data_IF_870827783532
#
_entry.id   IF_870827783532
#
_cell.length_a   1.000
_cell.length_b   1.000
_cell.length_c   1.000
_cell.angle_alpha   90.00
_cell.angle_beta   90.00
_cell.angle_gamma   90.00
#
_symmetry.space_group_name_H-M   'P 1'
#
loop_
_entity.id
_entity.type
_entity.pdbx_description
1 polymer ?
#
# COMPACT_ATOMS: atom_id res chain seq x y z
N UNK A 1 16.01 21.95 -0.63
CA UNK A 1 14.41 22.81 -0.91
C UNK A 1 13.72 21.82 0.17
N UNK A 2 12.85 22.53 1.22
CA UNK A 2 11.90 21.95 2.03
C UNK A 2 10.81 21.10 0.97
N UNK A 3 10.42 19.86 1.85
CA UNK A 3 9.19 19.48 1.03
C UNK A 3 8.01 19.88 0.97
N UNK A 4 7.18 21.41 1.99
CA UNK A 4 6.70 22.56 1.69
C UNK A 4 6.87 23.22 0.90
N UNK A 5 8.32 23.62 1.19
CA UNK A 5 8.88 24.61 -0.83
C UNK A 5 8.79 24.14 -1.96
N UNK A 6 8.61 23.01 -1.84
CA UNK A 6 8.71 22.32 -3.33
C UNK A 6 7.34 21.57 -3.89
N UNK A 7 6.30 21.16 -2.70
CA UNK A 7 5.30 20.49 -3.23
C UNK A 7 3.93 21.05 -2.45
N UNK A 8 4.03 22.13 -1.77
CA UNK A 8 2.64 22.30 -1.43
C UNK A 8 1.96 22.87 -3.14
N UNK A 9 0.40 22.60 -2.92
CA UNK A 9 -0.32 23.37 -3.75
C UNK A 9 0.54 25.11 -3.95
N UNK A 10 0.55 25.34 -5.30
CA UNK A 10 0.79 26.24 -5.63
C UNK A 10 -0.29 27.46 -5.51
N UNK A 11 -0.50 28.77 -4.99
CA UNK A 11 -1.49 29.84 -4.78
C UNK A 11 -1.39 29.48 -2.99
N UNK A 12 -1.17 28.20 -2.03
CA UNK A 12 -1.93 28.32 -0.30
C UNK A 12 -0.81 29.42 0.06
N UNK A 13 -1.91 29.54 1.34
CA UNK A 13 -1.62 31.10 1.42
C UNK A 13 -0.39 30.70 2.96
N UNK A 14 0.22 31.37 3.05
CA UNK A 14 0.99 31.51 4.25
C UNK A 14 0.56 31.14 5.45
N UNK A 15 -1.09 31.64 5.93
CA UNK A 15 -1.85 31.62 7.57
C UNK A 15 -2.09 29.69 6.84
N UNK A 16 -2.50 29.75 5.90
CA UNK A 16 -2.87 28.16 5.66
C UNK A 16 -1.19 27.04 5.78
N UNK A 17 -0.05 27.04 5.00
CA UNK A 17 1.16 27.25 5.09
C UNK A 17 1.28 26.77 6.53
N UNK A 18 1.25 27.76 8.11
CA UNK A 18 1.42 28.05 8.75
C UNK A 18 0.48 26.71 9.77
N UNK A 19 -0.38 27.01 9.75
CA UNK A 19 -1.64 25.69 10.25
C UNK A 19 -1.20 24.34 9.82
N UNK A 20 -0.39 24.15 8.65
CA UNK A 20 -0.37 23.02 8.28
C UNK A 20 0.89 22.57 9.13
N UNK A 21 1.90 23.40 9.17
CA UNK A 21 2.70 23.10 9.69
C UNK A 21 2.38 23.01 11.30
N UNK A 22 1.22 23.58 12.10
CA UNK A 22 1.18 23.62 13.42
C UNK A 22 0.71 22.07 13.86
N UNK A 23 -0.10 21.51 12.25
CA UNK A 23 -0.69 20.48 12.51
C UNK A 23 0.44 19.07 12.65
N UNK A 24 1.53 19.30 11.95
CA UNK A 24 2.56 18.44 12.39
C UNK A 24 3.82 18.57 13.61
N UNK A 25 3.64 19.84 13.86
CA UNK A 25 4.58 20.32 15.29
C UNK A 25 3.11 19.60 16.67
N UNK A 26 2.01 19.51 16.53
CA UNK A 26 1.43 19.01 17.26
C UNK A 26 0.72 17.60 17.49
N UNK A 27 0.91 16.67 16.19
CA UNK A 27 0.69 15.37 15.87
C UNK A 27 1.86 14.50 15.44
N UNK A 28 2.59 14.62 15.37
CA UNK A 28 3.88 13.79 14.39
C UNK A 28 4.29 13.02 15.64
N UNK A 29 4.90 13.91 16.51
CA UNK A 29 5.86 12.89 17.82
C UNK A 29 4.97 12.31 18.38
N UNK A 30 4.59 12.73 19.19
CA UNK A 30 3.00 11.65 19.63
C UNK A 30 2.30 10.85 19.42
N UNK A 31 2.48 10.85 18.09
CA UNK A 31 1.33 9.98 17.61
C UNK A 31 2.86 8.53 17.19
N UNK A 32 3.94 9.00 16.56
CA UNK A 32 5.12 8.18 16.43
C UNK A 32 5.24 7.43 18.20
N UNK A 33 5.29 8.57 18.96
CA UNK A 33 5.62 7.74 20.36
C UNK A 33 4.08 6.79 20.69
N UNK A 34 3.45 7.29 20.81
CA UNK A 34 2.57 6.13 20.82
C UNK A 34 2.34 4.71 19.65
N UNK A 35 2.31 4.73 18.82
CA UNK A 35 2.55 3.77 18.20
C UNK A 35 3.75 2.65 17.96
N UNK A 36 4.95 3.70 18.66
CA UNK A 36 6.31 2.60 19.43
C UNK A 36 6.09 2.37 20.58
N UNK A 37 5.38 2.99 21.56
CA UNK A 37 4.94 2.22 23.10
C UNK A 37 3.95 1.25 22.75
N UNK A 38 2.31 1.60 22.48
CA UNK A 38 0.91 0.78 22.49
C UNK A 38 1.31 0.42 21.18
N UNK A 39 1.43 0.31 20.35
CA UNK A 39 1.09 -1.05 19.03
C UNK A 39 2.35 -1.82 18.68
N UNK A 40 1.96 -2.34 17.65
CA UNK A 40 3.00 -3.58 17.19
C UNK A 40 3.55 -3.48 15.82
N UNK A 41 4.65 -3.32 15.12
CA UNK A 41 4.84 -3.46 13.62
C UNK A 41 5.21 -4.51 13.47
N UNK A 42 4.76 -5.60 12.53
CA UNK A 42 5.65 -6.73 12.33
C UNK A 42 6.86 -6.78 11.56
N UNK A 43 7.20 -5.54 10.65
CA UNK A 43 8.60 -5.00 10.21
C UNK A 43 8.22 -3.85 10.86
N UNK A 44 9.49 -3.33 11.14
CA UNK A 44 9.63 -2.48 12.14
C UNK A 44 9.94 -1.02 11.22
N UNK A 45 9.21 0.03 10.87
CA UNK A 45 9.49 1.55 10.41
C UNK A 45 10.55 2.48 10.69
N UNK A 46 11.05 3.20 10.02
CA UNK A 46 11.76 4.23 10.39
C UNK A 46 10.94 5.45 10.55
N UNK A 47 11.05 6.23 11.79
CA UNK A 47 10.60 7.84 12.22
C UNK A 47 10.59 8.43 11.13
N UNK A 48 11.98 8.70 10.40
CA UNK A 48 11.80 9.57 9.09
C UNK A 48 10.92 9.19 8.61
N UNK A 49 11.07 7.56 7.64
CA UNK A 49 10.32 7.18 6.74
C UNK A 49 8.97 7.36 7.12
N UNK A 50 8.27 7.28 8.53
CA UNK A 50 6.82 7.34 8.72
C UNK A 50 6.43 9.36 8.39
N UNK A 51 7.31 9.94 8.68
CA UNK A 51 6.98 11.32 8.29
C UNK A 51 7.16 12.03 6.55
N UNK A 52 8.08 11.06 6.25
CA UNK A 52 8.10 10.81 4.60
C UNK A 52 6.72 10.62 3.65
N UNK A 53 6.44 9.21 4.62
CA UNK A 53 5.20 9.18 4.06
C UNK A 53 3.65 9.89 4.28
N UNK A 54 3.87 10.67 5.41
CA UNK A 54 2.85 11.07 5.56
C UNK A 54 2.77 12.65 4.70
N UNK A 55 4.05 12.94 4.62
CA UNK A 55 4.05 14.24 3.45
C UNK A 55 3.40 13.91 1.90
N UNK A 56 4.17 12.62 1.63
CA UNK A 56 3.87 12.01 0.54
C UNK A 56 2.51 11.58 0.32
N UNK A 57 1.69 11.54 1.31
CA UNK A 57 0.46 10.97 1.04
C UNK A 57 -0.63 12.34 1.53
N UNK A 58 -0.24 13.35 2.18
CA UNK A 58 -1.02 14.43 2.06
C UNK A 58 -0.47 15.16 1.03
N UNK A 59 0.23 15.25 0.09
CA UNK A 59 0.94 16.04 -1.45
C UNK A 59 -0.22 14.99 -2.27
N UNK A 60 -0.56 13.67 -2.00
CA UNK A 60 -1.74 13.15 -3.22
C UNK A 60 -2.96 13.55 -2.89
N UNK A 61 -3.29 13.58 -1.95
CA UNK A 61 -4.75 13.75 -1.80
C UNK A 61 -4.86 15.26 -1.50
N UNK A 62 -4.33 16.29 -1.05
CA UNK A 62 -4.38 17.68 -1.18
C UNK A 62 -4.00 18.03 -2.61
N UNK A 63 -4.47 18.24 -3.82
CA UNK A 63 -4.55 19.02 -4.98
C UNK A 63 -5.97 19.05 -5.69
N UNK A 64 -5.96 20.02 -6.63
CA UNK A 64 -7.15 20.59 -7.56
C UNK A 64 -7.95 19.41 -7.87
N UNK A 65 -7.07 19.06 -8.51
CA UNK A 65 -7.68 17.76 -9.43
C UNK A 65 -8.32 16.70 -8.29
N UNK A 66 -8.17 16.68 -7.32
CA UNK A 66 -8.82 15.67 -6.10
C UNK A 66 -9.97 16.22 -5.67
N UNK A 67 -10.02 17.86 -5.92
CA UNK A 67 -11.52 18.69 -6.11
C UNK A 67 -11.18 19.76 -4.76
N UNK A 68 -10.16 20.01 -4.14
CA UNK A 68 -9.57 20.54 -2.96
C UNK A 68 -9.67 22.10 -3.63
N UNK A 69 -10.48 23.22 -3.07
CA UNK A 69 -10.52 24.36 -3.51
C UNK A 69 -10.44 25.42 -2.26
N UNK A 70 -9.09 25.85 -2.85
CA UNK A 70 -8.32 26.98 -2.19
C UNK A 70 -8.68 28.18 -1.80
N UNK A 71 -9.99 28.41 -2.70
CA UNK A 71 -10.78 29.64 -2.23
C UNK A 71 -11.67 29.33 -1.59
N UNK A 72 -12.45 28.35 -1.17
CA UNK A 72 -13.33 27.82 -0.06
C UNK A 72 -13.16 28.05 1.40
N UNK A 73 -14.04 28.73 1.99
CA UNK A 73 -14.47 29.34 3.33
C UNK A 73 -13.66 28.32 4.09
N UNK A 74 -14.23 27.34 3.89
CA UNK A 74 -13.56 25.75 5.14
C UNK A 74 -12.90 25.40 5.05
N UNK A 75 -11.25 25.70 3.61
CA UNK A 75 -10.39 25.27 3.07
C UNK A 75 -9.26 24.23 4.72
N UNK A 76 -9.69 25.62 5.49
CA UNK A 76 -8.37 25.21 6.39
C UNK A 76 -8.97 23.69 7.52
N UNK A 77 -10.48 23.62 7.16
CA UNK A 77 -11.13 22.62 7.33
C UNK A 77 -10.54 21.10 6.87
N UNK A 78 -11.16 21.39 5.57
CA UNK A 78 -11.01 20.62 4.66
C UNK A 78 -9.33 19.71 4.60
N UNK A 79 -8.52 21.08 4.69
CA UNK A 79 -6.72 20.76 4.95
C UNK A 79 -6.72 19.56 6.44
N UNK A 80 -7.46 19.85 7.24
CA UNK A 80 -7.32 19.08 8.79
C UNK A 80 -7.56 18.14 8.56
N UNK A 81 -9.13 17.62 7.89
CA UNK A 81 -9.29 16.37 7.26
C UNK A 81 -8.75 15.68 6.80
N UNK A 82 -8.19 15.98 5.84
CA UNK A 82 -6.64 15.27 4.45
C UNK A 82 -5.83 15.10 5.47
N UNK A 83 -5.22 16.04 5.98
CA UNK A 83 -3.62 16.06 7.44
C UNK A 83 -4.40 14.70 8.19
N UNK A 84 -5.50 14.15 8.37
CA UNK A 84 -5.58 13.85 9.98
C UNK A 84 -5.80 11.94 8.85
N UNK A 85 -6.42 11.95 8.17
CA UNK A 85 -6.17 11.10 6.95
C UNK A 85 -5.11 10.83 6.83
N UNK A 86 -3.96 11.32 6.38
CA UNK A 86 -2.89 10.95 5.69
C UNK A 86 -2.21 10.43 6.91
N UNK A 87 -2.35 10.96 7.97
CA UNK A 87 -1.49 10.75 9.52
C UNK A 87 -1.85 9.42 9.79
N UNK A 88 -2.94 9.19 9.88
CA UNK A 88 -3.53 7.64 10.50
C UNK A 88 -3.06 6.39 9.10
N UNK A 89 -2.81 6.43 8.07
CA UNK A 89 -2.40 6.03 7.38
C UNK A 89 -0.82 5.86 6.50
N UNK A 90 -0.15 6.72 7.16
CA UNK A 90 1.51 6.99 6.77
C UNK A 90 1.89 6.50 8.61
N UNK A 91 1.52 6.94 9.64
CA UNK A 91 2.50 6.49 10.67
C UNK A 91 1.68 5.17 11.58
N UNK A 92 0.26 5.22 11.61
CA UNK A 92 -0.30 4.31 11.57
C UNK A 92 -0.83 3.12 10.89
N UNK A 93 -0.43 3.31 9.44
CA UNK A 93 -0.92 2.40 8.21
C UNK A 93 -0.34 0.38 8.67
N UNK A 94 0.87 0.65 9.32
CA UNK A 94 1.99 -0.25 9.64
C UNK A 94 1.57 -1.09 10.78
N UNK A 95 0.86 -0.52 11.91
CA UNK A 95 0.35 -1.55 12.88
C UNK A 95 -0.34 -2.41 12.43
N UNK A 96 0.12 -3.61 13.12
CA UNK A 96 -0.54 -5.69 12.88
C UNK A 96 -1.66 -5.78 13.01
N UNK A 97 -1.58 -5.21 14.29
CA UNK A 97 -3.01 -6.13 15.19
C UNK A 97 -4.10 -5.38 15.13
N UNK A 98 -5.14 -6.13 14.73
CA UNK A 98 -6.29 -5.23 15.32
C UNK A 98 -6.61 -4.53 16.83
N UNK A 99 -5.94 -5.35 18.13
CA UNK A 99 -6.24 -4.15 19.03
C UNK A 99 -5.73 -3.39 19.13
N UNK A 100 -4.52 -3.56 18.24
CA UNK A 100 -3.36 -2.32 18.04
C UNK A 100 -3.88 -0.91 16.87
N UNK A 101 -4.88 -1.23 16.51
CA UNK A 101 -5.72 -0.53 15.46
C UNK A 101 -6.98 -0.13 16.25
N UNK A 102 -7.15 -0.70 17.25
CA UNK A 102 -8.45 0.11 17.85
C UNK A 102 -7.82 0.88 18.88
N UNK A 103 -6.87 0.42 19.80
CA UNK A 103 -5.96 1.62 20.24
C UNK A 103 -5.90 2.69 19.67
N UNK A 104 -4.69 2.41 18.62
CA UNK A 104 -4.54 3.30 18.17
C UNK A 104 -5.46 4.47 17.30
N UNK A 105 -7.02 4.08 16.93
CA UNK A 105 -8.12 4.85 16.54
C UNK A 105 -8.37 5.89 17.85
N UNK A 106 -8.87 5.11 19.30
CA UNK A 106 -9.21 5.55 20.23
C UNK A 106 -8.06 7.19 21.07
N UNK A 107 -6.79 6.59 20.45
CA UNK A 107 -5.59 7.80 20.53
C UNK A 107 -6.11 9.13 19.54
N UNK A 108 -5.98 8.74 18.24
CA UNK A 108 -6.40 9.64 17.21
C UNK A 108 -7.31 10.68 17.35
N UNK A 109 -8.61 10.26 18.10
CA UNK A 109 -9.87 10.23 18.43
C UNK A 109 -9.72 11.57 19.61
N UNK A 110 -9.64 11.06 20.46
CA UNK A 110 -9.06 11.37 21.82
C UNK A 110 -8.36 12.86 22.47
N UNK A 111 -6.70 12.69 21.68
CA UNK A 111 -5.88 13.34 21.68
C UNK A 111 -5.40 14.73 21.21
N UNK A 112 -6.03 14.26 19.92
CA UNK A 112 -5.79 15.68 19.02
C UNK A 112 -6.93 16.41 19.19
N UNK A 113 -8.23 15.96 18.61
CA UNK A 113 -9.90 16.73 18.49
C UNK A 113 -9.59 17.63 17.35
N UNK A 114 -8.64 17.39 16.24
CA UNK A 114 -8.37 18.25 15.00
C UNK A 114 -9.82 18.15 14.31
N UNK A 115 -10.05 16.64 14.04
CA UNK A 115 -11.64 16.80 13.36
C UNK A 115 -12.23 15.59 13.84
N UNK A 116 -13.16 15.35 13.43
CA UNK A 116 -14.25 14.55 13.81
C UNK A 116 -14.63 13.21 13.14
N UNK A 117 -14.22 12.03 13.07
CA UNK A 117 -13.99 10.75 12.60
C UNK A 117 -15.81 10.29 12.92
N UNK A 118 -16.19 9.92 12.20
CA UNK A 118 -17.87 9.31 12.64
C UNK A 118 -17.39 8.32 13.71
N UNK A 119 -18.02 7.76 15.15
CA UNK A 119 -18.22 7.31 16.24
C UNK A 119 -18.22 5.43 15.78
N UNK A 120 -18.83 5.37 14.52
CA UNK A 120 -18.81 4.01 14.35
C UNK A 120 -17.14 3.17 13.83
N UNK A 121 -17.16 2.15 14.63
CA UNK A 121 -16.03 1.47 13.74
C UNK A 121 -14.97 2.28 14.05
N UNK A 122 -13.67 2.23 13.62
CA UNK A 122 -11.99 2.60 13.77
C UNK A 122 -11.94 3.61 12.56
N UNK A 123 -10.64 4.65 12.95
CA UNK A 123 -10.15 5.67 11.79
C UNK A 123 -10.16 4.94 10.59
N UNK A 124 -9.93 3.31 10.26
CA UNK A 124 -8.91 2.88 9.26
C UNK A 124 -10.24 2.76 8.51
N UNK A 125 -11.52 3.04 9.08
CA UNK A 125 -12.86 2.50 8.30
C UNK A 125 -13.36 3.76 7.38
N UNK A 126 -12.74 4.99 7.36
CA UNK A 126 -13.28 5.76 6.82
C UNK A 126 -12.50 6.52 5.52
N UNK A 127 -12.71 7.00 4.24
CA UNK A 127 -12.10 7.87 3.48
C UNK A 127 -12.70 9.12 3.46
N UNK A 128 -12.25 10.14 3.19
CA UNK A 128 -12.36 11.43 2.71
C UNK A 128 -13.23 11.38 1.99
N UNK A 129 -14.17 12.19 1.81
CA UNK A 129 -15.01 12.43 1.14
C UNK A 129 -15.12 14.40 0.19
N UNK A 130 -14.76 14.11 -1.18
CA UNK A 130 -14.02 15.43 -1.17
C UNK A 130 -15.33 16.52 -1.60
N UNK A 131 -16.55 15.71 -2.07
CA UNK A 131 -17.76 15.91 -2.02
C UNK A 131 -18.99 17.02 -0.74
N UNK A 132 -18.95 15.82 0.16
CA UNK A 132 -19.38 16.20 1.17
C UNK A 132 -18.44 16.76 2.18
N UNK A 133 -17.71 16.74 1.72
CA UNK A 133 -15.68 17.35 2.72
C UNK A 133 -15.95 16.41 4.39
N UNK A 134 -16.52 15.37 4.08
CA UNK A 134 -16.58 14.94 5.07
C UNK A 134 -16.17 12.86 5.13
N UNK A 135 -15.98 12.38 6.28
CA UNK A 135 -15.64 11.07 6.86
C UNK A 135 -16.57 10.40 6.64
N UNK A 136 -16.31 9.00 4.74
CA UNK A 136 -17.38 8.27 4.56
C UNK A 136 -16.62 6.81 5.14
N UNK A 137 -18.08 5.73 4.55
CA UNK A 137 -17.33 4.51 5.55
C UNK A 137 -16.30 4.10 3.96
N UNK A 138 -15.41 3.32 3.62
CA UNK A 138 -14.76 2.82 2.87
C UNK A 138 -15.97 1.86 2.06
N UNK A 139 -16.68 0.88 2.85
CA UNK A 139 -17.46 0.13 2.41
C UNK A 139 -18.50 0.96 1.23
N UNK A 140 -19.18 2.04 1.89
CA UNK A 140 -19.97 2.98 1.18
C UNK A 140 -19.24 3.03 -0.41
N UNK A 141 -18.00 2.59 -0.99
CA UNK A 141 -17.66 2.71 -2.08
C UNK A 141 -17.13 1.68 -2.72
N UNK A 142 -16.92 0.66 -2.14
CA UNK A 142 -16.89 -0.54 -2.70
C UNK A 142 -17.68 -1.23 -3.62
N UNK A 143 -17.29 -1.69 -4.80
CA UNK A 143 -17.93 -1.98 -5.93
C UNK A 143 -18.45 -3.26 -5.47
N UNK A 144 -19.86 -3.46 -6.02
CA UNK A 144 -20.62 -4.61 -5.48
C UNK A 144 -19.89 -5.72 -6.93
N UNK A 145 -19.91 -6.83 -6.18
CA UNK A 145 -19.53 -7.98 -6.54
C UNK A 145 -20.50 -8.94 -7.99
N UNK A 146 -19.83 -8.72 -8.95
CA UNK A 146 -20.89 -9.60 -9.98
C UNK A 146 -20.26 -10.40 -10.85
N UNK A 147 -20.80 -11.84 -10.30
CA UNK A 147 -20.24 -13.31 -10.97
C UNK A 147 -20.23 -13.24 -12.24
N UNK A 148 -19.25 -13.71 -12.93
CA UNK A 148 -19.13 -14.11 -14.03
C UNK A 148 -18.50 -15.24 -14.58
N UNK A 149 -19.32 -15.78 -15.46
CA UNK A 149 -18.96 -17.62 -15.63
C UNK A 149 -17.96 -17.47 -16.52
N UNK A 150 -17.68 -16.45 -17.50
CA UNK A 150 -16.50 -16.89 -18.39
C UNK A 150 -14.96 -16.66 -18.16
N UNK A 151 -14.80 -16.33 -16.62
CA UNK A 151 -13.50 -15.91 -15.49
C UNK A 151 -13.15 -17.33 -15.17
N UNK A 152 -12.26 -17.34 -15.23
CA UNK A 152 -11.34 -18.42 -14.21
C UNK A 152 -11.73 -18.28 -13.21
N UNK A 153 -11.53 -19.32 -12.50
CA UNK A 153 -12.01 -19.38 -10.87
C UNK A 153 -10.74 -18.33 -10.15
N UNK A 154 -9.23 -18.93 -10.94
CA UNK A 154 -8.34 -18.22 -10.36
C UNK A 154 -8.05 -16.42 -10.91
N UNK A 155 -8.80 -15.83 -11.38
CA UNK A 155 -9.35 -14.66 -11.80
C UNK A 155 -10.52 -13.95 -11.05
N UNK A 156 -11.26 -14.41 -10.31
CA UNK A 156 -12.53 -14.29 -9.89
C UNK A 156 -11.94 -13.50 -8.62
N UNK A 157 -11.82 -12.43 -8.53
CA UNK A 157 -11.85 -11.49 -7.10
C UNK A 157 -13.07 -10.72 -6.26
N UNK A 158 -13.37 -10.84 -5.22
CA UNK A 158 -14.63 -10.07 -4.95
C UNK A 158 -14.13 -9.30 -4.43
N UNK A 159 -14.39 -8.23 -4.53
CA UNK A 159 -14.43 -6.41 -3.69
C UNK A 159 -14.67 -6.54 -2.40
N UNK A 160 -14.10 -6.39 -1.68
CA UNK A 160 -14.00 -6.53 -0.24
C UNK A 160 -13.96 -4.58 0.48
N UNK A 161 -14.21 -4.40 1.50
CA UNK A 161 -13.69 -3.17 1.86
C UNK A 161 -12.01 -2.82 2.30
N UNK A 162 -11.02 -3.73 2.16
CA UNK A 162 -9.71 -4.12 2.57
C UNK A 162 -9.31 -3.94 0.92
N UNK A 163 -9.71 -4.71 -0.16
CA UNK A 163 -9.33 -5.00 -1.51
C UNK A 163 -9.51 -3.31 -1.84
N UNK A 164 -10.64 -2.58 -1.72
CA UNK A 164 -10.47 -1.15 -2.26
C UNK A 164 -9.62 -0.11 -1.23
N UNK A 165 -9.96 -0.27 0.07
CA UNK A 165 -9.00 0.82 0.81
C UNK A 165 -7.62 0.83 0.34
N UNK A 166 -6.93 -0.77 0.40
CA UNK A 166 -5.60 -0.69 0.01
C UNK A 166 -5.20 -0.76 -1.50
N UNK A 167 -6.14 -0.63 -2.28
CA UNK A 167 -5.96 -0.17 -3.59
C UNK A 167 -5.98 1.06 -3.71
N UNK A 168 -7.26 1.70 -3.32
CA UNK A 168 -7.02 3.26 -3.11
C UNK A 168 -5.80 3.88 -2.77
N UNK A 169 -5.25 3.60 -1.39
CA UNK A 169 -4.22 3.96 -0.77
C UNK A 169 -3.09 3.89 -1.46
N UNK A 170 -2.44 2.33 -1.97
CA UNK A 170 -1.55 2.32 -3.23
C UNK A 170 -2.20 3.56 -4.19
N UNK A 171 -3.20 3.71 -5.05
CA UNK A 171 -3.38 4.46 -5.96
C UNK A 171 -2.66 5.81 -5.36
N UNK A 172 -2.85 6.25 -4.40
CA UNK A 172 -2.64 7.65 -3.98
C UNK A 172 -1.11 8.12 -3.58
N UNK A 173 -0.25 6.79 -3.37
CA UNK A 173 1.07 6.94 -3.18
C UNK A 173 2.20 7.21 -4.66
N UNK A 174 1.48 6.16 -5.25
CA UNK A 174 2.17 5.88 -7.15
C UNK A 174 1.81 6.99 -7.71
N UNK A 175 0.38 7.99 -7.41
CA UNK A 175 0.18 8.82 -8.21
C UNK A 175 1.78 9.42 -7.83
N UNK A 176 2.60 10.42 -6.81
CA UNK A 176 3.36 10.98 -6.03
C UNK A 176 4.47 10.13 -6.29
N UNK A 177 4.65 9.15 -6.92
CA UNK A 177 6.09 8.35 -7.00
C UNK A 177 6.74 8.20 -5.86
N UNK A 178 5.92 7.28 -5.17
CA UNK A 178 6.06 6.72 -4.27
C UNK A 178 5.95 5.76 -3.63
N UNK A 179 6.70 4.75 -3.23
CA UNK A 179 6.60 3.06 -3.39
C UNK A 179 5.88 2.76 -1.95
N UNK A 180 5.50 1.68 -2.29
CA UNK A 180 4.07 1.36 -1.49
C UNK A 180 4.42 -0.25 -1.00
N UNK A 181 4.90 -0.37 0.59
CA UNK A 181 4.81 -2.04 0.77
C UNK A 181 3.53 -2.54 1.77
N UNK A 182 3.44 -3.60 1.12
CA UNK A 182 2.21 -4.80 1.84
C UNK A 182 2.61 -5.59 2.76
N UNK A 183 2.36 -5.64 4.04
CA UNK A 183 3.30 -6.22 4.82
C UNK A 183 2.20 -7.38 5.24
N UNK A 184 2.26 -8.45 5.64
CA UNK A 184 1.14 -9.13 6.66
C UNK A 184 1.27 -10.67 6.32
N UNK A 185 0.78 -11.64 7.16
CA UNK A 185 0.97 -12.94 7.01
C UNK A 185 0.98 -13.75 5.45
N UNK A 186 1.32 -14.91 5.00
CA UNK A 186 0.62 -15.57 4.41
C UNK A 186 -0.72 -15.90 4.20
N UNK A 187 -1.26 -15.58 2.50
CA UNK A 187 -2.26 -15.46 2.23
C UNK A 187 -3.25 -14.04 2.46
N UNK A 188 -2.92 -13.28 3.16
CA UNK A 188 -3.71 -12.50 3.56
C UNK A 188 -4.52 -11.81 2.11
N UNK A 189 -4.29 -12.19 1.14
CA UNK A 189 -4.39 -11.64 -0.33
C UNK A 189 -3.46 -10.24 -1.05
N UNK A 190 -2.38 -9.65 -0.26
CA UNK A 190 -1.69 -9.16 -0.53
C UNK A 190 -1.16 -8.72 -2.44
N UNK A 191 -0.92 -9.93 -2.62
CA UNK A 191 -0.04 -10.06 -3.89
C UNK A 191 -1.76 -9.86 -4.95
N UNK A 192 -2.51 -10.58 -4.66
CA UNK A 192 -3.97 -10.56 -5.45
C UNK A 192 -4.66 -8.89 -5.00
N UNK A 193 -4.28 -8.07 -4.60
CA UNK A 193 -4.67 -6.75 -4.04
C UNK A 193 -3.91 -5.97 -4.59
N UNK A 194 -2.41 -6.09 -4.78
CA UNK A 194 -1.70 -5.18 -5.16
C UNK A 194 -1.85 -5.63 -7.06
N UNK A 195 -1.81 -6.59 -7.40
CA UNK A 195 -2.23 -6.56 -8.88
C UNK A 195 -3.41 -5.75 -9.51
N UNK A 196 -4.71 -6.71 -8.43
CA UNK A 196 -5.54 -5.67 -8.90
C UNK A 196 -5.71 -4.06 -9.31
N UNK A 197 -5.19 -3.65 -7.78
CA UNK A 197 -5.04 -2.45 -8.12
C UNK A 197 -4.45 -1.69 -8.91
N UNK A 198 -3.20 -2.43 -9.10
CA UNK A 198 -2.06 -1.86 -10.26
C UNK A 198 -3.15 -1.81 -11.43
N UNK A 199 -4.52 -2.46 -11.97
CA UNK A 199 -4.50 -3.01 -13.03
C UNK A 199 -5.73 -1.56 -12.95
N UNK A 200 -6.71 -1.54 -12.31
CA UNK A 200 -7.73 -0.60 -11.73
C UNK A 200 -7.24 0.98 -12.11
N UNK A 201 -5.79 0.94 -11.78
CA UNK A 201 -5.03 2.69 -11.90
C UNK A 201 -4.29 2.41 -12.68
N UNK A 202 -4.33 1.50 -13.74
CA UNK A 202 -3.22 1.71 -14.90
C UNK A 202 -3.87 2.73 -15.70
N UNK A 203 -5.00 3.00 -16.41
CA UNK A 203 -5.50 4.37 -16.93
C UNK A 203 -5.37 5.23 -16.41
N UNK A 204 -6.08 5.58 -15.47
CA UNK A 204 -5.81 6.92 -14.63
C UNK A 204 -4.73 7.30 -14.36
N UNK A 205 -3.93 6.76 -13.63
CA UNK A 205 -2.53 6.92 -13.69
C UNK A 205 -1.57 6.90 -14.88
N UNK A 206 -1.59 6.25 -15.99
CA UNK A 206 -0.65 5.96 -17.27
C UNK A 206 0.22 4.56 -16.82
N UNK A 207 0.23 3.57 -15.77
CA UNK A 207 1.29 2.80 -16.00
C UNK A 207 1.23 1.81 -15.98
N UNK A 208 2.43 1.21 -16.43
CA UNK A 208 2.83 -0.24 -17.09
C UNK A 208 3.21 -0.93 -16.39
N UNK A 209 2.25 -1.91 -15.55
CA UNK A 209 2.57 -2.43 -14.50
C UNK A 209 3.62 -3.94 -14.53
N UNK A 210 4.11 -4.17 -13.93
CA UNK A 210 4.82 -5.68 -14.27
C UNK A 210 5.21 -6.32 -13.04
N UNK A 211 5.14 -7.51 -12.74
CA UNK A 211 5.97 -8.25 -11.41
C UNK A 211 7.01 -9.12 -11.22
N UNK A 212 8.00 -9.09 -10.48
CA UNK A 212 9.08 -10.21 -10.19
C UNK A 212 8.34 -10.93 -9.12
N UNK A 213 8.60 -12.31 -8.91
CA UNK A 213 8.36 -12.46 -8.16
C UNK A 213 9.74 -13.11 -7.24
N UNK A 214 9.96 -12.71 -6.37
CA UNK A 214 11.17 -13.45 -5.61
C UNK A 214 11.27 -14.91 -4.92
N UNK A 215 12.27 -15.81 -4.68
CA UNK A 215 12.09 -16.76 -4.54
C UNK A 215 13.41 -17.50 -3.55
N UNK A 216 14.26 -18.17 -2.79
CA UNK A 216 15.57 -18.14 -2.18
C UNK A 216 16.51 -18.25 -3.35
N UNK A 217 16.10 -18.61 -4.51
CA UNK A 217 17.27 -18.68 -5.56
C UNK A 217 17.40 -17.18 -6.30
N UNK A 218 16.88 -16.76 -5.98
CA UNK A 218 16.92 -15.28 -6.75
C UNK A 218 18.12 -14.19 -6.82
N UNK A 219 18.70 -13.96 -7.84
CA UNK A 219 19.98 -13.58 -7.66
C UNK A 219 19.97 -11.62 -8.64
N UNK A 220 21.05 -11.19 -8.04
CA UNK A 220 21.11 -9.76 -8.44
C UNK A 220 21.33 -9.80 -10.00
N UNK A 221 22.04 -10.58 -10.91
CA UNK A 221 21.89 -10.27 -12.37
C UNK A 221 20.49 -11.03 -13.11
N UNK A 222 19.62 -11.69 -12.58
CA UNK A 222 18.96 -12.65 -12.55
C UNK A 222 17.63 -11.05 -12.61
N UNK A 223 17.46 -10.46 -11.07
CA UNK A 223 16.81 -9.51 -11.14
C UNK A 223 17.03 -8.30 -11.90
N UNK A 224 18.23 -7.76 -12.46
CA UNK A 224 18.59 -6.86 -13.54
C UNK A 224 17.90 -7.08 -14.71
N UNK A 225 18.42 -8.21 -15.22
CA UNK A 225 17.74 -8.81 -16.48
C UNK A 225 16.18 -8.59 -16.52
N UNK A 226 15.40 -8.91 -15.57
CA UNK A 226 13.96 -8.89 -15.74
C UNK A 226 13.89 -7.56 -15.62
N UNK A 227 14.10 -6.86 -15.17
CA UNK A 227 13.54 -5.16 -15.00
C UNK A 227 14.55 -4.48 -15.99
N UNK A 228 15.80 -4.86 -16.96
CA UNK A 228 15.91 -4.66 -18.41
C UNK A 228 15.18 -4.77 -19.16
N UNK A 229 14.48 -5.74 -19.51
CA UNK A 229 13.68 -6.39 -20.47
C UNK A 229 12.43 -5.16 -20.29
N UNK A 230 11.75 -4.59 -19.65
CA UNK A 230 11.00 -3.70 -19.20
C UNK A 230 11.23 -2.30 -19.72
N UNK A 231 12.52 -2.53 -19.03
CA UNK A 231 13.01 -0.34 -19.72
C UNK A 231 13.04 -0.31 -21.15
N UNK A 232 12.49 1.06 -21.30
CA UNK A 232 12.77 1.77 -22.91
C UNK A 232 14.39 2.29 -22.71
N UNK A 233 14.72 2.38 -23.82
CA UNK A 233 15.83 3.08 -24.21
C UNK A 233 15.87 4.89 -24.78
N UNK A 234 15.96 5.70 -23.49
CA UNK A 234 15.10 6.70 -24.26
C UNK A 234 16.52 7.60 -24.31
N UNK A 235 17.68 7.89 -23.81
CA UNK A 235 18.85 8.18 -24.63
C UNK A 235 20.16 7.68 -23.81
N UNK A 236 21.18 7.80 -24.97
CA UNK A 236 22.53 7.44 -23.48
C UNK A 236 22.55 7.50 -21.96
N UNK A 237 22.55 6.94 -21.72
CA UNK A 237 22.68 7.00 -20.33
C UNK A 237 21.39 7.04 -19.17
N UNK A 238 19.91 6.94 -19.79
CA UNK A 238 18.61 7.06 -19.68
C UNK A 238 17.72 6.03 -20.11
N UNK A 239 17.57 5.35 -19.13
CA UNK A 239 16.55 4.44 -19.57
C UNK A 239 15.19 4.38 -18.70
N UNK A 240 13.99 3.95 -18.97
CA UNK A 240 13.27 4.03 -17.85
C UNK A 240 11.32 3.03 -18.47
N UNK A 241 10.22 3.71 -18.06
CA UNK A 241 9.35 3.41 -18.70
C UNK A 241 8.96 4.20 -20.32
N UNK A 242 7.96 3.71 -20.41
CA UNK A 242 7.99 4.54 -22.06
C UNK A 242 7.34 5.70 -22.11
N UNK A 243 7.60 6.38 -23.09
CA UNK A 243 7.58 8.05 -23.45
C UNK A 243 5.44 7.98 -22.54
N UNK A 244 5.98 9.01 -21.73
CA UNK A 244 4.42 9.09 -21.41
C UNK A 244 3.57 8.26 -20.26
N UNK A 245 4.61 7.28 -19.82
CA UNK A 245 4.09 6.14 -18.88
C UNK A 245 5.20 6.07 -17.83
N UNK A 246 3.95 5.95 -16.36
CA UNK A 246 5.19 5.36 -15.73
C UNK A 246 5.35 3.66 -14.96
N UNK A 247 6.50 3.40 -15.15
CA UNK A 247 6.36 1.75 -15.05
C UNK A 247 5.99 1.40 -13.76
N UNK A 248 5.40 0.35 -13.15
CA UNK A 248 5.39 0.19 -12.06
C UNK A 248 5.56 -1.26 -11.90
N UNK A 249 6.85 -1.49 -10.80
CA UNK A 249 7.60 -3.04 -11.05
C UNK A 249 6.58 -3.50 -9.29
N UNK A 250 6.11 -4.20 -9.38
CA UNK A 250 5.38 -5.05 -8.45
C UNK A 250 6.93 -6.12 -7.73
N UNK A 251 7.50 -6.55 -6.86
CA UNK A 251 7.91 -7.66 -6.44
C UNK A 251 7.29 -7.68 -4.85
N UNK A 252 7.20 -8.77 -5.67
CA UNK A 252 6.20 -9.90 -5.02
C UNK A 252 7.64 -10.92 -3.82
N UNK A 253 7.03 -10.88 -2.49
CA UNK A 253 7.76 -12.02 -1.43
C UNK A 253 9.58 -10.77 -1.51
N UNK A 254 9.60 -9.95 -1.63
CA UNK A 254 10.67 -9.02 -1.44
C UNK A 254 11.63 -9.66 -0.54
N UNK A 255 11.60 -10.27 0.71
CA UNK A 255 11.85 -10.75 1.91
C UNK A 255 12.54 -12.16 1.61
N UNK A 256 12.21 -12.90 0.36
CA UNK A 256 12.31 -13.83 0.02
C UNK A 256 14.18 -14.61 -0.19
N UNK A 257 14.79 -13.75 -0.47
CA UNK A 257 16.12 -13.62 -1.25
C UNK A 257 16.99 -14.34 -0.45
N UNK A 258 18.05 -15.18 -0.67
CA UNK A 258 18.73 -15.92 0.11
C UNK A 258 19.44 -14.96 0.80
N UNK A 259 20.58 -15.04 1.76
CA UNK A 259 21.37 -13.78 2.40
C UNK A 259 22.63 -14.64 1.87
N UNK A 260 23.59 -13.36 1.40
CA UNK A 260 25.36 -14.01 1.14
C UNK A 260 25.82 -14.08 2.72
N UNK A 261 27.41 -15.14 2.69
CA UNK A 261 28.23 -15.17 3.70
C UNK A 261 28.00 -13.85 4.86
N UNK A 262 28.23 -13.04 3.95
CA UNK A 262 27.83 -11.38 5.23
C UNK A 262 26.68 -10.45 5.10
N UNK A 263 25.67 -11.45 5.15
CA UNK A 263 23.93 -11.18 5.62
C UNK A 263 23.39 -10.59 4.77
N UNK A 264 24.42 -9.72 3.30
CA UNK A 264 23.48 -9.14 2.52
C UNK A 264 22.69 -9.89 1.49
N UNK A 265 21.63 -9.18 0.74
CA UNK A 265 20.74 -9.69 0.06
C UNK A 265 20.97 -8.54 -1.22
N UNK A 266 22.39 -9.16 -2.04
CA UNK A 266 22.21 -8.54 -3.65
C UNK A 266 20.99 -8.41 -4.03
N UNK A 267 19.92 -8.96 -4.60
CA UNK A 267 18.92 -8.60 -5.36
C UNK A 267 17.99 -7.52 -4.63
N UNK A 268 18.06 -7.27 -3.14
CA UNK A 268 17.66 -6.29 -2.60
C UNK A 268 18.04 -5.08 -3.07
N UNK A 269 19.28 -4.90 -2.62
CA UNK A 269 20.69 -3.86 -2.76
C UNK A 269 20.45 -3.16 -4.04
N UNK A 270 20.05 -3.89 -5.18
CA UNK A 270 20.30 -3.57 -6.66
C UNK A 270 18.84 -3.28 -6.95
N UNK A 271 17.58 -3.24 -5.85
CA UNK A 271 16.23 -2.73 -6.11
C UNK A 271 16.79 -0.92 -5.34
N UNK A 272 17.21 -1.06 -3.99
CA UNK A 272 17.98 -0.01 -3.40
C UNK A 272 18.53 0.82 -4.32
N UNK A 273 19.23 0.17 -5.07
CA UNK A 273 20.44 1.41 -5.64
C UNK A 273 19.57 1.70 -6.79
N UNK A 274 18.44 0.90 -7.08
CA UNK A 274 17.47 1.65 -8.91
C UNK A 274 16.91 2.88 -8.23
N UNK A 275 16.35 2.81 -6.76
CA UNK A 275 15.53 3.81 -6.30
C UNK A 275 16.01 5.08 -5.88
N UNK A 276 17.33 4.36 -5.34
CA UNK A 276 18.23 5.79 -4.28
C UNK A 276 18.42 6.85 -4.95
N UNK A 277 17.64 7.63 -4.61
CA UNK A 277 17.76 9.56 -4.78
C UNK A 277 18.87 9.95 -4.20
N UNK A 278 20.06 10.05 -4.47
CA UNK A 278 21.14 10.52 -3.45
C UNK A 278 20.73 11.77 -3.81
N UNK A 279 20.09 12.89 -2.81
CA UNK A 279 19.67 13.90 -3.18
C UNK A 279 20.99 15.24 -3.75
N UNK A 280 21.67 14.96 -3.20
CA UNK A 280 23.21 15.25 -3.61
C UNK A 280 23.93 15.37 -5.02
N UNK A 281 23.27 14.43 -5.47
CA UNK A 281 23.95 14.66 -6.88
C UNK A 281 23.30 13.54 -8.04
N UNK A 282 22.03 13.05 -7.89
CA UNK A 282 20.87 12.41 -8.85
C UNK A 282 19.94 12.78 -8.55
N UNK A 283 18.71 13.33 -9.59
CA UNK A 283 17.26 13.50 -9.35
C UNK A 283 16.75 11.90 -9.12
N UNK A 284 17.94 10.88 -9.89
CA UNK A 284 17.11 9.23 -10.12
C UNK A 284 18.20 8.24 -9.56
N UNK A 285 17.57 7.54 -8.96
CA UNK A 285 18.34 6.15 -8.91
C UNK A 285 18.53 5.76 -10.20
N UNK A 286 19.32 4.38 -10.53
CA UNK A 286 19.69 3.83 -11.78
C UNK A 286 20.36 2.41 -11.73
N UNK A 287 20.92 1.77 -12.58
CA UNK A 287 21.99 0.45 -12.49
C UNK A 287 23.15 0.98 -13.36
N UNK A 288 24.25 0.33 -13.03
CA UNK A 288 25.42 -0.25 -14.08
C UNK A 288 25.18 -1.13 -14.88
N UNK A 289 25.88 -0.98 -15.95
CA UNK A 289 25.92 -2.05 -16.89
C UNK A 289 26.92 -2.85 -16.76
N UNK A 290 26.41 -4.23 -16.34
CA UNK A 290 27.40 -5.23 -16.11
C UNK A 290 28.84 -5.20 -16.62
N UNK A 291 28.58 -5.52 -18.21
CA UNK A 291 29.18 -5.64 -19.30
C UNK A 291 30.37 -4.40 -19.49
N UNK A 292 29.69 -3.04 -19.31
CA UNK A 292 30.07 -1.93 -20.26
C UNK A 292 30.49 -1.12 -19.54
N UNK A 293 30.54 -1.06 -18.01
CA UNK A 293 30.51 -0.57 -16.85
C UNK A 293 30.42 0.84 -17.02
N UNK A 294 29.37 1.12 -17.32
CA UNK A 294 28.50 2.54 -17.47
C UNK A 294 27.45 3.02 -16.61
N UNK A 295 26.65 3.90 -16.26
CA UNK A 295 25.36 3.97 -15.46
C UNK A 295 24.71 4.34 -16.25
N UNK A 296 23.29 3.88 -15.82
CA UNK A 296 22.16 4.04 -16.62
C UNK A 296 20.89 4.65 -15.70
N UNK A 297 20.87 5.85 -15.25
CA UNK A 297 19.76 6.43 -14.96
C UNK A 297 18.44 5.76 -14.93
N UNK A 298 17.77 5.42 -14.28
CA UNK A 298 16.31 4.75 -14.27
C UNK A 298 15.41 5.81 -14.40
N UNK A 299 14.36 6.34 -15.17
CA UNK A 299 13.39 7.37 -14.98
C UNK A 299 11.82 6.59 -14.83
N UNK A 300 11.05 7.37 -14.50
CA UNK A 300 9.76 7.04 -14.87
C UNK A 300 8.95 6.01 -13.85
N UNK A 301 10.06 5.40 -13.16
CA UNK A 301 9.50 4.39 -12.65
C UNK A 301 9.76 3.97 -10.86
N UNK A 302 8.39 3.54 -10.76
CA UNK A 302 8.02 3.53 -8.84
C UNK A 302 8.11 1.54 -8.87
N UNK A 303 8.54 1.62 -7.34
CA UNK A 303 8.64 0.15 -6.88
C UNK A 303 7.38 0.21 -5.76
N UNK A 304 6.98 -1.13 -6.17
CA UNK A 304 5.53 -1.49 -5.12
C UNK A 304 6.59 -3.05 -4.73
N UNK A 305 5.85 -3.05 -3.36
CA UNK A 305 6.28 -4.61 -2.95
C UNK A 305 5.23 -5.18 -2.17
N UNK A 306 5.74 -6.20 -1.44
CA UNK A 306 5.04 -7.28 -0.64
C UNK A 306 5.84 -8.09 -0.10
N UNK A 307 5.56 -8.37 1.22
CA UNK A 307 6.35 -9.53 1.94
C UNK A 307 5.31 -9.84 3.44
N UNK A 308 6.02 -11.24 3.85
CA UNK A 308 5.48 -11.64 4.75
C UNK A 308 6.77 -11.22 6.07
N UNK A 309 6.15 -11.07 7.27
CA UNK A 309 7.37 -11.03 8.77
C UNK A 309 8.17 -12.28 8.49
N UNK A 310 9.67 -11.93 9.22
CA UNK A 310 10.88 -12.21 9.28
C UNK A 310 10.18 -14.07 9.91
N UNK A 311 10.69 -15.01 9.39
CA UNK A 311 10.76 -16.46 9.24
C UNK A 311 9.79 -17.57 8.34
N UNK A 312 10.06 -18.48 8.55
CA UNK A 312 9.55 -19.54 7.57
C UNK A 312 10.44 -19.28 6.41
N UNK A 313 11.37 -19.01 6.15
CA UNK A 313 12.29 -19.07 5.05
C UNK A 313 12.33 -18.03 4.35
N UNK A 314 11.76 -16.58 5.25
CA UNK A 314 11.41 -15.60 4.84
C UNK A 314 12.68 -14.42 5.68
N UNK A 315 13.67 -13.91 5.32
CA UNK A 315 14.56 -13.07 5.99
C UNK A 315 14.65 -11.58 6.40
N UNK A 316 14.98 -11.31 7.40
CA UNK A 316 15.02 -9.58 7.60
C UNK A 316 16.12 -8.70 6.55
N UNK A 317 14.94 -7.55 6.05
CA UNK A 317 15.46 -6.68 5.16
C UNK A 317 15.74 -5.45 6.36
N UNK A 318 17.18 -4.99 5.60
CA UNK A 318 17.30 -3.37 6.05
C UNK A 318 16.65 -2.36 5.87
N UNK A 319 16.45 -1.50 6.84
CA UNK A 319 15.52 -0.77 6.87
C UNK A 319 16.09 0.68 5.80
N UNK A 320 17.53 0.27 5.53
CA UNK A 320 17.84 1.25 4.07
C UNK A 320 16.89 0.67 2.96
N UNK A 321 16.27 0.20 2.83
CA UNK A 321 15.98 -0.65 1.60
C UNK A 321 14.07 0.07 2.05
N UNK A 322 13.69 0.14 3.34
CA UNK A 322 12.00 0.12 3.29
C UNK A 322 11.75 1.61 3.79
N UNK A 323 12.81 2.38 3.78
CA UNK A 323 12.98 3.54 4.19
C UNK A 323 12.46 5.02 3.11
N UNK A 324 12.52 3.65 1.64
CA UNK A 324 11.66 4.18 0.40
C UNK A 324 10.16 3.71 0.24
N UNK A 325 9.33 3.25 0.97
CA UNK A 325 8.18 2.99 0.70
C UNK A 325 7.33 3.41 2.35
N UNK A 326 6.00 3.48 1.69
CA UNK A 326 5.21 3.99 2.47
C UNK A 326 4.86 2.25 2.96
N UNK A 327 4.87 1.98 4.20
CA UNK A 327 4.30 0.60 4.86
C UNK A 327 2.71 0.60 5.66
N UNK A 328 2.16 -0.57 4.50
CA UNK A 328 0.54 -0.89 5.24
C UNK A 328 0.78 -2.24 5.77
N UNK A 329 0.37 -2.32 6.50
CA UNK A 329 -0.44 -3.87 7.24
C UNK A 329 -1.64 -4.55 6.73
N UNK A 330 -1.83 -5.29 5.88
CA UNK A 330 -2.80 -5.89 5.67
C UNK A 330 -2.59 -7.49 6.59
N UNK A 331 -3.93 -6.95 7.42
CA UNK A 331 -4.47 -8.27 8.47
C UNK A 331 -5.68 -9.06 7.56
N UNK A 332 -5.42 -10.26 8.33
CA UNK A 332 -6.45 -11.51 7.93
C UNK A 332 -7.72 -10.85 7.67
N UNK A 333 -8.32 -11.19 6.28
CA UNK A 333 -9.42 -11.04 6.22
C UNK A 333 -10.32 -11.83 7.35
N UNK A 334 -11.58 -11.02 8.42
CA UNK A 334 -12.06 -11.80 9.23
C UNK A 334 -13.47 -12.67 8.70
N UNK A 335 -13.93 -13.78 9.55
CA UNK A 335 -14.46 -14.72 9.07
C UNK A 335 -15.90 -14.17 8.21
N UNK A 336 -16.63 -13.33 8.83
CA UNK A 336 -17.68 -12.10 8.04
C UNK A 336 -17.22 -12.18 6.70
N UNK A 337 -15.77 -11.52 6.72
CA UNK A 337 -15.47 -11.55 4.65
C UNK A 337 -15.33 -12.63 4.34
N UNK A 338 -14.92 -13.45 4.83
CA UNK A 338 -14.59 -14.88 4.01
C UNK A 338 -15.73 -15.16 3.81
N UNK A 339 -16.84 -15.54 3.95
CA UNK A 339 -18.55 -15.79 4.03
C UNK A 339 -19.08 -15.10 2.77
N UNK A 340 -19.13 -13.83 2.61
CA UNK A 340 -19.41 -12.83 2.00
C UNK A 340 -18.61 -13.44 0.65
N UNK A 341 -16.93 -13.31 0.74
CA UNK A 341 -16.58 -13.99 -0.43
C UNK A 341 -16.52 -15.13 -1.14
N UNK A 342 -17.14 -16.26 -0.50
CA UNK A 342 -17.23 -17.65 -0.79
C UNK A 342 -18.22 -17.84 -1.16
N UNK A 343 -19.63 -16.98 0.18
CA UNK A 343 -20.55 -16.80 -1.03
C UNK A 343 -21.26 -16.50 -2.16
N UNK A 344 -20.83 -15.18 -2.27
CA UNK A 344 -20.47 -14.62 -3.67
C UNK A 344 -20.65 -14.97 -5.10
N UNK A 345 -19.40 -16.12 -4.46
CA UNK A 345 -19.02 -16.97 -5.83
C UNK A 345 -19.51 -17.86 -6.10
N UNK A 346 -20.15 -18.66 -4.94
CA UNK A 346 -20.80 -20.17 -4.94
C UNK A 346 -22.55 -20.00 -5.67
N UNK A 347 -22.93 -19.08 -5.33
CA UNK A 347 -24.27 -18.50 -5.40
C UNK A 347 -23.91 -18.23 -6.81
N UNK A 348 -23.33 -17.39 -6.95
CA UNK A 348 -22.82 -17.21 -8.94
C UNK A 348 -23.06 -18.21 -9.47
N UNK A 349 -22.20 -19.54 -8.88
CA UNK A 349 -21.47 -20.31 -9.75
C UNK A 349 -23.41 -21.49 -9.52
N UNK A 350 -23.88 -21.63 -8.93
CA UNK A 350 -25.03 -22.18 -8.26
C UNK A 350 -26.41 -21.30 -9.15
N UNK A 351 -26.44 -20.45 -9.74
CA UNK A 351 -27.38 -19.82 -10.29
C UNK A 351 -28.02 -20.33 -11.45
N UNK A 352 -27.56 -21.66 -11.86
CA UNK A 352 -28.62 -22.48 -12.80
C UNK A 352 -28.68 -23.58 -12.43
N UNK A 353 -28.45 -23.99 -11.02
CA UNK A 353 -28.70 -25.22 -10.59
C UNK A 353 -30.02 -25.10 -9.75
N UNK A 354 -30.61 -26.46 -9.53
CA UNK A 354 -31.83 -26.20 -8.85
C UNK A 354 -32.36 -25.73 -7.46
N UNK A 355 -33.07 -25.37 -7.15
CA UNK A 355 -33.68 -24.37 -6.17
C UNK A 355 -33.03 -25.28 -4.87
N UNK A 356 -33.31 -26.50 -4.80
CA UNK A 356 -32.89 -27.47 -3.61
C UNK A 356 -30.86 -27.69 -3.37
N UNK A 357 -30.49 -27.08 -4.64
CA UNK A 357 -29.28 -27.09 -4.32
C UNK A 357 -28.48 -25.35 -3.98
N UNK A 358 -29.11 -24.00 -4.86
CA UNK A 358 -29.15 -23.22 -4.43
C UNK A 358 -28.99 -22.93 -2.45
N UNK A 359 -30.54 -23.16 -1.88
CA UNK A 359 -30.33 -23.57 -0.75
C UNK A 359 -29.37 -23.59 0.48
N UNK A 360 -28.45 -25.10 -0.03
CA UNK A 360 -27.45 -25.27 0.65
C UNK A 360 -26.39 -24.74 0.14
N UNK A 361 -26.00 -23.59 -0.11
CA UNK A 361 -24.95 -22.46 -1.10
C UNK A 361 -24.25 -22.21 1.24
N UNK A 362 -25.11 -21.42 1.76
CA UNK A 362 -25.14 -20.80 3.00
C UNK A 362 -24.40 -21.74 4.05
N UNK A 363 -24.81 -23.23 3.87
CA UNK A 363 -24.69 -24.19 4.70
C UNK A 363 -23.34 -24.34 4.08
N UNK A 364 -23.00 -24.93 3.07
CA UNK A 364 -21.97 -25.29 2.37
C UNK A 364 -20.41 -24.45 3.47
N UNK A 365 -20.98 -22.57 3.03
CA UNK A 365 -20.00 -21.99 2.73
C UNK A 365 -19.49 -22.02 4.54
N UNK A 366 -20.55 -21.86 5.04
CA UNK A 366 -20.53 -21.85 7.04
C UNK A 366 -19.47 -23.28 7.33
N UNK A 367 -19.94 -24.32 6.86
CA UNK A 367 -18.97 -25.71 7.36
C UNK A 367 -18.14 -25.65 6.58
N UNK A 368 -17.60 -25.32 5.61
CA UNK A 368 -16.28 -25.00 4.83
C UNK A 368 -15.26 -24.21 5.69
N UNK A 369 -15.61 -23.11 6.04
CA UNK A 369 -14.92 -22.20 6.45
C UNK A 369 -14.51 -22.40 8.01
N UNK A 370 -15.94 -23.22 8.63
CA UNK A 370 -15.55 -24.09 10.39
C UNK A 370 -14.66 -24.66 9.87
N UNK A 371 -14.48 -26.13 8.69
CA UNK A 371 -13.51 -26.93 8.65
C UNK A 371 -12.10 -26.08 8.37
N UNK A 372 -11.95 -24.59 7.68
CA UNK A 372 -10.77 -24.58 7.42
C UNK A 372 -10.12 -24.04 8.59
N UNK A 373 -10.91 -23.29 9.43
CA UNK A 373 -10.48 -22.87 10.76
C UNK A 373 -9.85 -23.76 11.68
N UNK A 374 -10.78 -24.71 11.80
CA UNK A 374 -10.25 -25.71 12.70
C UNK A 374 -9.27 -26.61 12.26
N UNK A 375 -8.50 -26.76 10.98
CA UNK A 375 -7.14 -27.36 10.37
C UNK A 375 -6.32 -26.26 10.66
N UNK A 376 -6.64 -24.81 10.60
CA UNK A 376 -5.60 -23.86 10.38
C UNK A 376 -5.47 -23.72 11.79
N UNK A 377 -5.98 -24.12 12.79
CA UNK A 377 -5.59 -24.04 14.21
C UNK A 377 -4.60 -25.25 14.50
N UNK A 378 -5.09 -26.37 14.09
CA UNK A 378 -4.71 -27.60 14.66
C UNK A 378 -3.78 -28.26 14.17
N UNK A 379 -3.50 -27.83 12.84
CA UNK A 379 -2.06 -28.32 11.79
C UNK A 379 -1.64 -26.93 11.55
N UNK A 380 -0.85 -26.73 12.41
CA UNK A 380 -0.03 -25.34 11.76
C UNK A 380 0.77 -25.81 10.81
N UNK A 381 1.59 -25.21 9.55
CA UNK A 381 2.31 -25.26 8.89
C UNK A 381 3.48 -25.22 9.53
N UNK A 382 3.80 -26.52 10.26
CA UNK A 382 5.57 -26.43 10.59
C UNK A 382 5.90 -27.96 10.25
N UNK A 383 6.84 -28.04 9.99
CA UNK A 383 7.83 -29.82 9.92
C UNK A 383 7.55 -29.91 11.33
#
# INVERSE_FOLDING_TARGET
VTWMGKYTLEGMSDELKETLMGLFDQTVEKTIYFVRRNCRESIPSMDNNLVASLCRLFQSLFTVEAGVDLAAPDIADTMKKIYMFALVWSIGGNVDTVEGKEKFSEFIRETFQITRFPNSGTVYDYIFDYEGKEFVQFETRTPQFQYNKELKFSEILVPTKDTFRYSYLMGQFVSVQRGVLFVGDTGTGKSVIMTDALNNQSERLSLVPFTINFSAQTSSPRTQEMLELKFDKRRKGVIGAPINKKLVCFVDDVNMPAREEYGAQPPIELLRLLIDKVEYYRDWGGVWDRKKLFWSDVVDTVLVSACGPPGGGRNVVTARFFRFFAMLNLSPPSQAVLKVIFASILEGHLADFPEQVKSLCKQTVDASIEVYEKISAEMLPTP
#
